data_IF_474178544529
#
_entry.id   IF_474178544529
#
_cell.length_a   1.000
_cell.length_b   1.000
_cell.length_c   1.000
_cell.angle_alpha   90.00
_cell.angle_beta   90.00
_cell.angle_gamma   90.00
#
_symmetry.space_group_name_H-M   'P 1'
#
loop_
_entity.id
_entity.type
_entity.pdbx_description
1 polymer ?
#
# COMPACT_ATOMS: atom_id res chain seq x y z
N UNK A 1 -15.43 7.90 5.90
CA UNK A 1 -14.24 7.24 5.87
C UNK A 1 -13.97 5.82 6.16
N UNK A 2 -15.09 5.05 7.11
CA UNK A 2 -15.54 4.00 7.68
C UNK A 2 -15.47 2.77 6.32
N UNK A 3 -16.79 3.35 5.27
CA UNK A 3 -16.94 2.48 4.15
C UNK A 3 -15.67 2.33 3.29
N UNK A 4 -15.01 3.04 3.46
CA UNK A 4 -13.84 3.22 2.29
C UNK A 4 -12.76 2.21 3.22
N UNK A 5 -12.23 2.32 4.33
CA UNK A 5 -11.27 1.50 5.17
C UNK A 5 -11.72 0.17 5.25
N UNK A 6 -13.53 0.17 5.31
CA UNK A 6 -14.08 -1.59 5.34
C UNK A 6 -13.57 -2.07 3.68
N UNK A 7 -13.80 -1.25 2.38
CA UNK A 7 -13.48 -1.78 1.06
C UNK A 7 -12.15 -2.29 0.76
N UNK A 8 -10.97 -1.24 1.64
CA UNK A 8 -9.70 -1.64 1.53
C UNK A 8 -9.34 -2.82 2.28
N UNK A 9 -9.75 -3.03 3.37
CA UNK A 9 -9.52 -4.30 4.01
C UNK A 9 -9.97 -5.35 3.16
N UNK A 10 -11.04 -5.48 2.85
CA UNK A 10 -11.65 -6.85 1.68
C UNK A 10 -10.72 -6.99 0.86
N UNK A 11 -10.37 -5.48 0.17
CA UNK A 11 -9.11 -6.01 -0.85
C UNK A 11 -7.76 -7.02 -0.43
N UNK A 12 -7.23 -6.21 0.62
CA UNK A 12 -6.14 -6.42 1.31
C UNK A 12 -6.53 -8.36 1.83
N UNK A 13 -7.53 -8.31 2.77
CA UNK A 13 -8.39 -10.07 2.88
C UNK A 13 -7.64 -11.12 1.48
N UNK A 14 -8.53 -10.46 0.67
CA UNK A 14 -8.44 -11.06 -0.72
C UNK A 14 -7.65 -11.46 -1.54
N UNK A 15 -6.47 -10.24 -1.72
CA UNK A 15 -5.27 -10.20 -1.90
C UNK A 15 -4.09 -11.21 -0.79
N UNK A 16 -4.53 -11.23 0.37
CA UNK A 16 -3.81 -12.29 1.01
C UNK A 16 -3.93 -13.89 0.99
N UNK A 17 -4.86 -13.84 0.24
CA UNK A 17 -5.71 -15.08 0.25
C UNK A 17 -4.81 -15.66 -1.24
N UNK A 18 -5.08 -14.96 -2.56
CA UNK A 18 -4.67 -15.08 -3.17
C UNK A 18 -3.25 -15.45 -3.42
N UNK A 19 -2.36 -14.70 -2.61
CA UNK A 19 -0.95 -14.80 -1.99
C UNK A 19 -0.64 -16.25 -1.54
N UNK A 20 -1.57 -16.71 -0.73
CA UNK A 20 -1.24 -17.63 0.19
C UNK A 20 -1.62 -18.97 -1.10
N UNK A 21 -2.62 -19.38 -1.81
CA UNK A 21 -2.88 -19.85 -2.84
C UNK A 21 -1.61 -20.06 -3.44
N UNK A 22 -1.03 -19.12 -4.56
CA UNK A 22 0.13 -18.34 -5.47
C UNK A 22 1.22 -19.42 -4.62
N UNK A 23 1.26 -19.29 -3.34
CA UNK A 23 2.85 -20.14 -2.58
C UNK A 23 3.09 -21.55 -2.45
N UNK A 24 1.13 -21.84 -2.51
CA UNK A 24 0.62 -23.40 -2.30
C UNK A 24 0.38 -23.33 -1.42
N UNK A 25 0.53 -22.82 -0.18
CA UNK A 25 -0.40 -22.63 1.52
C UNK A 25 -1.41 -22.63 1.62
N UNK A 26 -1.89 -22.42 2.51
CA UNK A 26 -3.25 -22.86 3.29
C UNK A 26 -3.89 -21.20 3.03
N UNK A 27 -5.31 -21.29 1.86
CA UNK A 27 -5.52 -20.04 1.69
C UNK A 27 -5.62 -19.36 2.80
N UNK A 28 -5.93 -19.81 4.14
CA UNK A 28 -6.07 -19.04 5.70
C UNK A 28 -4.58 -18.84 6.09
N UNK A 29 -3.62 -18.95 5.63
CA UNK A 29 -2.35 -18.84 6.00
C UNK A 29 -1.97 -17.70 6.31
N UNK A 30 -2.18 -16.53 5.64
CA UNK A 30 -2.15 -15.10 5.59
C UNK A 30 -3.22 -14.65 6.44
N UNK A 31 -4.57 -14.66 6.21
CA UNK A 31 -5.84 -13.89 6.63
C UNK A 31 -6.47 -14.26 7.79
N UNK A 32 -5.92 -15.80 8.59
CA UNK A 32 -5.93 -15.74 10.48
C UNK A 32 -4.90 -15.16 10.90
N UNK A 33 -4.07 -14.50 10.71
CA UNK A 33 -2.94 -13.82 11.09
C UNK A 33 -3.45 -12.26 10.66
N UNK A 34 -4.45 -11.59 10.18
CA UNK A 34 -4.72 -10.54 10.08
C UNK A 34 -6.06 -10.24 10.39
N UNK A 35 -6.86 -11.16 10.58
CA UNK A 35 -8.15 -10.90 11.79
C UNK A 35 -7.38 -10.71 12.81
N UNK A 36 -8.21 -9.84 13.32
CA UNK A 36 -8.40 -9.16 14.64
C UNK A 36 -7.25 -8.61 14.87
N UNK A 37 -5.82 -8.01 14.04
CA UNK A 37 -4.63 -7.01 14.18
C UNK A 37 -5.07 -5.75 14.07
N UNK A 38 -3.96 -5.09 14.57
CA UNK A 38 -4.07 -3.54 14.69
C UNK A 38 -4.02 -3.13 12.82
N UNK A 39 -5.48 -2.64 12.57
CA UNK A 39 -5.23 -1.89 11.39
C UNK A 39 -4.65 -0.66 11.18
N UNK A 40 -4.08 -0.35 10.15
CA UNK A 40 -4.08 1.38 10.08
C UNK A 40 -5.03 1.99 8.47
N UNK A 41 -5.70 3.10 8.92
CA UNK A 41 -6.13 3.58 7.73
C UNK A 41 -5.45 5.19 7.78
N UNK A 42 -4.38 5.75 7.10
CA UNK A 42 -3.94 6.46 7.14
C UNK A 42 -4.28 8.13 5.85
N UNK A 43 -5.55 8.42 6.41
CA UNK A 43 -5.44 9.45 4.97
C UNK A 43 -3.95 10.81 5.24
N UNK A 44 -3.64 10.69 4.16
CA UNK A 44 -2.20 11.46 3.86
C UNK A 44 -2.61 12.88 3.25
N UNK A 45 -1.95 14.27 3.53
CA UNK A 45 -2.14 15.20 2.75
C UNK A 45 -1.01 16.15 3.01
N UNK A 46 -0.47 16.62 2.16
CA UNK A 46 0.49 17.86 1.95
C UNK A 46 -0.47 19.31 1.37
N UNK A 47 0.65 19.89 1.95
CA UNK A 47 0.78 21.65 1.87
C UNK A 47 1.50 21.97 0.59
N UNK A 48 1.20 21.85 -0.56
CA UNK A 48 1.72 22.16 -1.79
C UNK A 48 1.83 23.09 -1.96
N UNK A 49 0.94 24.57 -1.54
CA UNK A 49 1.76 25.60 -1.35
C UNK A 49 2.78 26.29 -0.57
N UNK A 50 2.65 25.53 0.49
CA UNK A 50 3.95 26.00 1.51
C UNK A 50 5.49 24.98 1.22
N UNK A 51 5.48 24.48 0.21
CA UNK A 51 6.52 23.44 -0.12
C UNK A 51 7.04 23.67 -1.46
N UNK A 52 8.55 24.07 -2.11
CA UNK A 52 9.22 24.03 -3.15
C UNK A 52 8.88 22.39 -3.58
N UNK A 53 9.04 22.77 -5.06
CA UNK A 53 9.02 21.44 -6.21
C UNK A 53 10.03 20.56 -5.72
N UNK A 54 10.09 19.36 -5.58
CA UNK A 54 10.97 18.30 -5.28
C UNK A 54 11.29 18.44 -4.12
N UNK A 55 10.65 18.62 -2.63
CA UNK A 55 10.31 18.37 -1.34
C UNK A 55 9.82 17.02 -1.27
N UNK A 56 10.77 16.53 -0.48
CA UNK A 56 10.36 14.81 0.17
C UNK A 56 9.36 15.02 1.08
N UNK A 57 8.32 14.83 0.78
CA UNK A 57 7.51 14.68 1.97
C UNK A 57 7.81 13.32 2.73
N UNK A 58 7.81 12.18 2.24
CA UNK A 58 8.20 10.43 2.83
C UNK A 58 9.31 10.45 2.53
N UNK A 59 10.34 10.44 2.95
CA UNK A 59 11.89 9.44 2.78
C UNK A 59 11.92 7.87 2.70
N UNK A 60 12.94 7.25 2.45
CA UNK A 60 12.32 6.09 1.89
C UNK A 60 12.20 5.69 3.58
N UNK A 61 11.24 4.37 3.67
CA UNK A 61 11.34 3.41 5.15
C UNK A 61 10.59 2.21 4.38
N UNK A 62 11.05 1.83 4.88
CA UNK A 62 9.70 0.05 5.02
C UNK A 62 8.33 0.24 5.86
N UNK A 63 7.27 -0.11 5.41
CA UNK A 63 5.80 -0.21 5.68
C UNK A 63 6.53 -1.17 7.03
N UNK A 64 5.30 -1.17 7.57
CA UNK A 64 5.50 -1.77 9.55
C UNK A 64 3.81 -3.01 9.07
N UNK A 65 3.23 -2.71 8.22
CA UNK A 65 1.82 -3.78 8.16
C UNK A 65 2.79 -5.04 6.69
N UNK A 66 1.96 -6.05 7.42
CA UNK A 66 1.84 -7.26 6.32
C UNK A 66 1.73 -6.57 5.11
N UNK A 67 0.59 -6.20 4.70
CA UNK A 67 0.16 -5.58 3.61
C UNK A 67 0.02 -3.78 3.44
N UNK A 68 0.32 -3.22 2.16
CA UNK A 68 -0.15 -2.22 2.41
C UNK A 68 -0.61 -1.40 1.58
N UNK A 69 -1.33 -1.49 1.04
CA UNK A 69 -2.79 -0.81 0.18
C UNK A 69 -2.63 0.90 -0.61
N UNK A 70 -2.35 1.30 -1.67
CA UNK A 70 -2.43 2.59 -1.88
C UNK A 70 -3.32 2.78 -3.14
N UNK A 71 -4.28 3.66 -2.74
CA UNK A 71 -4.85 4.82 -4.03
C UNK A 71 -4.02 5.66 -4.88
N UNK A 72 -4.39 5.52 -5.94
CA UNK A 72 -3.69 5.97 -7.09
C UNK A 72 -3.50 8.20 -6.28
N UNK A 73 -2.20 8.25 -6.80
CA UNK A 73 -2.11 9.58 -6.51
C UNK A 73 -2.44 10.62 -7.23
N UNK A 74 -2.52 11.98 -7.47
CA UNK A 74 -2.66 12.89 -8.15
C UNK A 74 -1.14 13.33 -9.13
N UNK A 75 -0.69 13.04 -8.74
CA UNK A 75 0.74 13.52 -9.23
C UNK A 75 1.87 12.72 -8.71
N UNK A 76 2.82 12.66 -9.43
CA UNK A 76 4.32 11.52 -9.77
C UNK A 76 4.93 11.63 -8.15
N UNK A 77 5.73 10.54 -7.70
CA UNK A 77 6.92 10.74 -6.57
C UNK A 77 6.87 9.69 -5.87
N UNK A 78 6.29 8.43 -6.02
CA UNK A 78 5.98 7.64 -5.50
C UNK A 78 7.35 6.60 -6.22
N UNK A 79 8.42 5.77 -5.43
CA UNK A 79 9.27 4.91 -5.96
C UNK A 79 9.34 4.17 -5.36
N UNK A 80 9.86 2.54 -5.00
CA UNK A 80 10.16 1.55 -4.80
C UNK A 80 11.58 1.32 -5.48
N UNK A 81 12.09 0.91 -4.56
CA UNK A 81 13.63 0.13 -4.19
C UNK A 81 13.39 -1.41 -4.73
N UNK A 82 13.99 -2.06 -5.37
CA UNK A 82 13.86 -3.44 -6.27
C UNK A 82 15.38 -4.13 -4.91
N UNK A 83 15.48 -5.39 -5.52
CA UNK A 83 16.67 -6.31 -4.99
C UNK A 83 18.08 -5.57 -5.36
N UNK A 84 18.74 -5.03 -5.08
CA UNK A 84 20.50 -4.34 -5.64
C UNK A 84 20.16 -2.95 -5.80
N UNK A 85 19.11 -1.95 -4.71
CA UNK A 85 18.96 -0.89 -4.95
C UNK A 85 18.35 -0.39 -6.09
N UNK A 86 17.99 -0.74 -6.76
CA UNK A 86 17.38 -0.28 -8.17
C UNK A 86 16.29 0.51 -7.95
N UNK A 87 16.16 1.51 -7.87
CA UNK A 87 14.99 2.65 -7.72
C UNK A 87 13.89 2.28 -8.85
N UNK A 88 13.16 2.43 -8.72
CA UNK A 88 11.97 2.31 -10.07
C UNK A 88 10.78 3.61 -9.08
N UNK A 89 10.62 4.30 -10.51
CA UNK A 89 9.29 5.12 -10.31
C UNK A 89 7.46 4.38 -10.63
N UNK A 90 7.28 4.62 -9.22
CA UNK A 90 5.62 3.67 -9.15
C UNK A 90 4.40 4.75 -10.21
N UNK A 91 3.92 3.87 -10.85
CA UNK A 91 2.73 4.62 -11.98
C UNK A 91 1.80 3.59 -11.54
N UNK A 92 0.84 3.71 -11.34
CA UNK A 92 -0.94 3.47 -10.59
C UNK A 92 -1.57 3.39 -11.90
N UNK A 93 -2.21 2.56 -12.69
CA UNK A 93 -2.99 3.04 -13.54
C UNK A 93 -4.32 3.20 -13.75
N UNK A 94 -5.27 4.34 -14.26
CA UNK A 94 -6.46 4.50 -13.82
C UNK A 94 -7.18 2.90 -13.48
N UNK A 95 -8.10 3.10 -11.88
CA UNK A 95 -8.94 2.05 -11.63
C UNK A 95 -8.28 0.98 -10.81
N UNK A 96 -6.94 1.23 -10.62
CA UNK A 96 -5.76 0.05 -10.14
C UNK A 96 -5.45 0.67 -8.75
N UNK A 97 -5.38 -0.36 -7.32
CA UNK A 97 -4.73 0.08 -6.51
C UNK A 97 -3.23 -0.38 -6.65
N UNK A 98 -2.05 -0.14 -5.59
CA UNK A 98 -0.80 -0.24 -5.52
C UNK A 98 -1.30 -1.43 -4.19
N UNK A 99 -0.53 -2.43 -4.45
CA UNK A 99 -0.72 -3.72 -2.93
C UNK A 99 0.72 -3.62 -2.57
#
# INVERSE_FOLDING_TARGET
MDLWGKMMMECCFTAAEMAAIGMGIDKDAFTSRMQGGPHLLAPTGSDLLRYDVGTTFAGFHYDLNFLTIHGKARFPGLSVWLRKMKKVAVKIPPGCLLL
#
